data_IF_334470263110
#
_entry.id   IF_334470263110
#
_cell.length_a   1.000
_cell.length_b   1.000
_cell.length_c   1.000
_cell.angle_alpha   90.00
_cell.angle_beta   90.00
_cell.angle_gamma   90.00
#
_symmetry.space_group_name_H-M   'P 1'
#
loop_
_entity.id
_entity.type
_entity.pdbx_description
1 polymer ?
#
# COMPACT_ATOMS: atom_id res chain seq x y z
N UNK A 1 -25.49 11.26 4.69
CA UNK A 1 -26.24 11.26 3.57
C UNK A 1 -25.12 10.94 3.05
N UNK A 2 -25.20 9.62 2.88
CA UNK A 2 -24.38 8.29 2.23
C UNK A 2 -24.49 8.39 0.94
N UNK A 3 -23.23 9.18 -0.04
CA UNK A 3 -23.20 9.31 -1.52
C UNK A 3 -23.58 7.73 -1.79
N UNK A 4 -24.87 7.35 -2.45
CA UNK A 4 -24.03 6.13 -3.62
C UNK A 4 -23.37 5.80 -4.22
N UNK A 5 -22.12 6.86 -4.93
CA UNK A 5 -21.18 6.65 -5.62
C UNK A 5 -19.96 5.87 -4.56
N UNK A 6 -19.97 6.17 -3.37
CA UNK A 6 -18.72 5.84 -2.39
C UNK A 6 -18.84 4.14 -2.17
N UNK A 7 -20.18 3.92 -2.19
CA UNK A 7 -20.72 2.53 -2.31
C UNK A 7 -20.46 1.67 -3.06
N UNK A 8 -20.52 2.05 -4.06
CA UNK A 8 -20.18 1.60 -5.73
C UNK A 8 -18.54 1.74 -6.24
N UNK A 9 -17.72 2.59 -5.53
CA UNK A 9 -16.46 2.21 -5.41
C UNK A 9 -16.11 1.25 -4.87
N UNK A 10 -16.11 1.22 -3.71
CA UNK A 10 -15.95 0.20 -2.42
C UNK A 10 -16.67 -1.44 -2.75
N UNK A 11 -17.41 -1.18 -3.82
CA UNK A 11 -17.94 -2.75 -4.41
C UNK A 11 -17.04 -3.46 -5.60
N UNK A 12 -16.36 -2.09 -6.59
CA UNK A 12 -15.51 -2.61 -7.35
C UNK A 12 -13.91 -2.78 -6.74
N UNK A 13 -13.23 -1.90 -5.47
CA UNK A 13 -12.41 -2.49 -4.78
C UNK A 13 -12.67 -3.86 -4.32
N UNK A 14 -13.46 -4.32 -3.79
CA UNK A 14 -13.63 -5.92 -3.35
C UNK A 14 -13.86 -6.33 -4.56
N UNK A 15 -14.27 -6.66 -5.26
CA UNK A 15 -14.41 -7.70 -6.70
C UNK A 15 -12.96 -7.24 -7.62
N UNK A 16 -12.09 -6.16 -7.18
CA UNK A 16 -10.38 -6.31 -7.42
C UNK A 16 -9.76 -7.22 -6.84
N UNK A 17 -9.87 -6.95 -5.33
CA UNK A 17 -9.53 -8.18 -4.16
C UNK A 17 -10.04 -9.28 -3.87
N UNK A 18 -11.20 -9.81 -5.15
CA UNK A 18 -11.52 -10.88 -5.11
C UNK A 18 -12.47 -11.03 -3.58
N UNK A 19 -12.89 -9.94 -2.81
CA UNK A 19 -13.30 -10.75 -1.61
C UNK A 19 -14.98 -10.30 -1.86
N UNK A 20 -16.06 -11.63 -1.38
CA UNK A 20 -17.08 -11.34 -0.87
C UNK A 20 -18.40 -10.30 -0.03
N UNK A 21 -17.16 -9.88 0.93
CA UNK A 21 -17.98 -9.85 1.92
C UNK A 21 -16.17 -8.34 2.43
N UNK A 22 -17.05 -7.48 3.40
CA UNK A 22 -15.96 -6.67 4.02
C UNK A 22 -14.68 -7.05 4.62
N UNK A 23 -15.38 -7.84 5.25
CA UNK A 23 -14.04 -8.61 6.22
C UNK A 23 -13.16 -8.96 5.21
N UNK A 24 -13.36 -9.84 4.33
CA UNK A 24 -12.53 -10.69 3.39
C UNK A 24 -11.70 -9.55 2.42
N UNK A 25 -12.38 -8.35 2.32
CA UNK A 25 -11.83 -7.06 1.54
C UNK A 25 -10.56 -6.76 2.39
N UNK A 26 -11.04 -6.09 3.67
CA UNK A 26 -10.23 -5.99 5.15
C UNK A 26 -9.37 -6.90 5.12
N UNK A 27 -8.90 -8.38 5.19
CA UNK A 27 -7.91 -9.20 5.49
C UNK A 27 -7.29 -9.34 4.03
N UNK A 28 -7.91 -9.10 2.87
CA UNK A 28 -6.74 -8.56 1.45
C UNK A 28 -6.12 -7.29 1.79
N UNK A 29 -7.20 -6.58 2.27
CA UNK A 29 -6.04 -4.90 2.02
C UNK A 29 -5.00 -5.47 3.42
N UNK A 30 -4.93 -5.94 4.68
CA UNK A 30 -3.98 -6.04 5.61
C UNK A 30 -2.87 -6.84 5.23
N UNK A 31 -3.06 -8.19 4.30
CA UNK A 31 -2.44 -8.48 3.71
C UNK A 31 -1.16 -8.01 2.75
N UNK A 32 -1.93 -7.21 1.85
CA UNK A 32 -1.38 -5.69 1.40
C UNK A 32 -0.46 -5.38 1.78
N UNK A 33 -0.94 -4.54 3.03
CA UNK A 33 -0.21 -4.00 3.65
C UNK A 33 1.48 -4.30 4.45
N UNK A 34 1.12 -5.77 4.79
CA UNK A 34 2.10 -6.48 5.37
C UNK A 34 3.21 -6.38 3.94
N UNK A 35 2.68 -6.62 2.77
CA UNK A 35 3.48 -6.79 1.46
C UNK A 35 4.40 -5.42 1.73
N UNK A 36 3.68 -4.78 1.89
CA UNK A 36 4.28 -3.11 1.75
C UNK A 36 5.21 -2.93 2.76
N UNK A 37 4.96 -3.19 4.14
CA UNK A 37 5.55 -3.09 5.31
C UNK A 37 7.36 -4.08 4.68
N UNK A 38 7.06 -5.20 4.55
CA UNK A 38 8.22 -5.99 3.95
C UNK A 38 9.16 -5.42 2.71
N UNK A 39 8.50 -4.79 1.98
CA UNK A 39 9.27 -4.36 0.45
C UNK A 39 9.87 -2.77 1.27
N UNK A 40 8.97 -2.37 1.89
CA UNK A 40 9.78 -0.80 2.68
C UNK A 40 11.10 -1.61 3.77
N UNK A 41 10.99 -2.27 4.19
CA UNK A 41 11.78 -3.04 5.37
C UNK A 41 13.42 -3.49 4.21
N UNK A 42 13.09 -3.97 2.97
CA UNK A 42 13.99 -4.54 2.04
C UNK A 42 14.97 -3.09 1.39
N UNK A 43 13.97 -2.46 1.28
CA UNK A 43 14.20 -1.19 0.19
C UNK A 43 15.44 -0.29 1.46
N UNK A 44 14.76 -0.59 2.62
CA UNK A 44 15.64 0.45 3.81
C UNK A 44 16.98 -0.57 4.74
N UNK A 45 16.86 -2.19 4.31
CA UNK A 45 18.28 -2.49 4.24
C UNK A 45 19.20 -2.04 3.19
N UNK A 46 18.46 -2.36 1.63
CA UNK A 46 19.27 -1.83 0.44
C UNK A 46 20.55 -1.10 0.82
N UNK A 47 19.81 0.31 1.54
CA UNK A 47 20.28 1.59 1.59
C UNK A 47 21.05 1.54 2.75
N UNK A 48 20.88 0.96 3.75
CA UNK A 48 21.39 0.63 5.05
C UNK A 48 22.72 -0.12 4.87
N UNK A 49 22.75 -0.82 4.01
CA UNK A 49 23.87 -1.86 3.59
C UNK A 49 25.22 -1.18 2.17
N UNK A 50 24.00 -0.46 1.37
CA UNK A 50 24.94 0.54 0.43
C UNK A 50 26.49 0.95 1.36
N UNK A 51 27.64 0.91 0.57
CA UNK A 51 28.87 1.38 1.24
C UNK A 51 28.83 2.51 0.78
N UNK A 52 29.40 3.45 2.26
CA UNK A 52 30.08 4.83 2.35
C UNK A 52 30.49 4.96 1.00
N UNK A 53 31.35 4.38 0.53
CA UNK A 53 32.06 5.02 -0.85
C UNK A 53 31.00 5.18 -2.09
N UNK A 54 30.28 4.19 -1.90
CA UNK A 54 28.82 3.98 -2.92
C UNK A 54 27.85 5.59 -2.80
N UNK A 55 27.77 5.37 -1.41
CA UNK A 55 26.72 6.81 -0.88
C UNK A 55 27.28 8.44 -1.45
N UNK A 56 28.88 8.44 -1.39
CA UNK A 56 29.54 8.81 -1.05
C UNK A 56 30.06 9.37 -3.37
N UNK A 57 30.40 8.57 -3.76
CA UNK A 57 30.34 7.74 -5.34
C UNK A 57 29.13 8.68 -5.62
N UNK A 58 29.05 9.31 -7.15
CA UNK A 58 27.87 9.45 -7.80
C UNK A 58 27.36 7.76 -8.49
N UNK A 59 27.33 7.07 -7.79
CA UNK A 59 26.48 5.95 -7.77
C UNK A 59 24.92 6.73 -8.06
N UNK A 60 24.70 6.52 -9.51
CA UNK A 60 24.00 7.43 -10.41
C UNK A 60 22.60 7.92 -9.74
N UNK A 61 22.89 9.58 -10.09
CA UNK A 61 21.26 10.06 -9.27
C UNK A 61 20.22 9.41 -9.53
N UNK A 62 20.41 8.72 -10.65
CA UNK A 62 19.28 7.70 -10.79
C UNK A 62 19.03 6.30 -9.69
N UNK A 63 20.16 5.77 -9.00
CA UNK A 63 20.12 4.27 -8.42
C UNK A 63 18.89 5.41 -7.10
N UNK A 64 19.45 5.85 -6.53
CA UNK A 64 19.34 7.08 -5.88
C UNK A 64 17.64 7.41 -5.73
N UNK A 65 17.42 7.92 -6.92
CA UNK A 65 16.21 8.26 -7.03
C UNK A 65 15.17 7.48 -7.34
N UNK A 66 15.58 6.19 -8.12
CA UNK A 66 14.80 4.72 -7.48
C UNK A 66 14.11 4.45 -6.44
N UNK A 67 15.41 4.61 -5.93
CA UNK A 67 15.16 3.70 -4.37
C UNK A 67 14.18 5.32 -3.45
N UNK A 68 14.53 6.52 -3.49
CA UNK A 68 13.64 7.45 -3.46
C UNK A 68 12.19 7.44 -3.65
N UNK A 69 11.99 7.32 -4.81
CA UNK A 69 10.40 6.66 -5.69
C UNK A 69 10.38 5.39 -5.02
N UNK A 70 11.01 4.10 -5.35
CA UNK A 70 10.23 3.25 -4.12
C UNK A 70 9.75 3.42 -2.74
N UNK A 71 10.43 4.07 -2.12
CA UNK A 71 9.85 4.57 -0.72
C UNK A 71 8.77 5.37 -0.87
N UNK A 72 8.70 6.39 -1.70
CA UNK A 72 7.63 7.42 -1.71
C UNK A 72 6.38 6.82 -2.15
N UNK A 73 6.46 5.59 -3.82
CA UNK A 73 5.73 5.10 -4.16
C UNK A 73 5.11 3.83 -3.18
N UNK A 74 5.77 3.57 -2.14
CA UNK A 74 4.75 2.24 -0.79
C UNK A 74 4.52 2.94 -0.02
N UNK A 75 4.97 4.39 0.68
CA UNK A 75 4.13 5.35 1.56
C UNK A 75 2.73 5.55 1.02
N UNK A 76 2.72 6.20 -0.15
CA UNK A 76 1.87 6.02 -0.66
C UNK A 76 0.42 5.35 -1.21
N UNK A 77 1.24 4.35 -1.37
CA UNK A 77 0.38 2.60 -1.37
C UNK A 77 -0.46 2.20 -0.53
N UNK A 78 0.47 2.44 1.02
CA UNK A 78 0.16 2.29 2.37
C UNK A 78 -0.95 3.03 3.05
N UNK A 79 -1.08 4.23 2.12
CA UNK A 79 -1.76 5.29 3.08
C UNK A 79 -3.08 5.15 1.60
N UNK A 80 -3.09 4.75 0.70
CA UNK A 80 -4.16 4.59 0.21
C UNK A 80 -4.89 3.12 0.52
N UNK A 81 -4.52 2.63 0.71
CA UNK A 81 -4.91 1.20 1.81
C UNK A 81 -5.25 1.39 2.76
N UNK A 82 -4.53 2.65 3.48
CA UNK A 82 -5.35 2.86 5.08
C UNK A 82 -6.55 3.53 4.57
N UNK A 83 -6.81 4.00 3.59
CA UNK A 83 -8.28 4.69 3.45
C UNK A 83 -9.19 3.95 2.90
N UNK A 84 -8.59 3.28 2.37
CA UNK A 84 -9.59 1.75 1.68
C UNK A 84 -10.05 0.89 2.76
N UNK A 85 -9.51 0.66 3.66
CA UNK A 85 -9.56 -0.01 5.08
C UNK A 85 -10.38 0.38 5.55
N UNK A 86 -10.26 1.98 5.81
CA UNK A 86 -11.03 2.89 6.63
C UNK A 86 -12.53 2.53 5.88
N UNK A 87 -12.27 2.61 4.78
CA UNK A 87 -14.23 2.92 3.68
C UNK A 87 -14.66 1.44 3.91
N UNK A 88 -14.13 0.60 3.91
CA UNK A 88 -14.57 -0.98 3.86
C UNK A 88 -14.99 -1.33 5.82
N UNK A 89 -14.61 -0.46 6.79
CA UNK A 89 -14.73 -0.84 8.13
C UNK A 89 -15.88 -0.19 8.39
N UNK A 90 -16.39 1.13 7.34
CA UNK A 90 -17.67 1.83 7.51
C UNK A 90 -18.81 1.44 6.90
N UNK A 91 -18.08 0.59 5.89
CA UNK A 91 -18.91 0.52 4.52
C UNK A 91 -20.29 -0.80 5.67
N UNK A 92 -21.27 -0.91 5.11
CA UNK A 92 -22.42 -1.91 5.30
C UNK A 92 -22.70 -2.98 4.64
N UNK A 93 -21.23 -3.37 4.08
CA UNK A 93 -21.81 -4.56 3.36
C UNK A 93 -22.13 -6.01 4.47
N UNK A 94 -23.74 -5.97 4.52
CA UNK A 94 -23.78 -7.16 5.75
C UNK A 94 -23.41 -8.27 5.40
N UNK A 95 -22.89 -8.99 7.28
CA UNK A 95 -22.53 -10.64 7.26
C UNK A 95 -23.56 -11.48 6.79
N UNK A 96 -23.27 -11.98 5.97
CA UNK A 96 -24.18 -13.50 5.81
C UNK A 96 -23.64 -14.11 5.57
#
# INVERSE_FOLDING_TARGET
MRTKTGSTELDAWATALGAHNDNEAIAGIQRLQSRLDSATDDLRACLSQMPESARRAKLTDEVRSWLATGLQNVEESAHFLGRLKAGFERHERGES
#
